data_IF_983386577103
#
_entry.id   IF_983386577103
#
_cell.length_a   1.000
_cell.length_b   1.000
_cell.length_c   1.000
_cell.angle_alpha   90.00
_cell.angle_beta   90.00
_cell.angle_gamma   90.00
#
_symmetry.space_group_name_H-M   'P 1'
#
loop_
_entity.id
_entity.type
_entity.pdbx_description
1 polymer ?
#
# COMPACT_ATOMS: atom_id res chain seq x y z
N UNK A 1 -10.72 -1.97 -6.23
CA UNK A 1 -10.45 -2.51 -4.54
C UNK A 1 -11.74 -3.15 -4.06
N UNK A 2 -12.81 -2.51 -4.52
CA UNK A 2 -14.24 -3.57 -3.84
C UNK A 2 -14.19 -4.74 -4.11
N UNK A 3 -13.84 -5.77 -5.19
CA UNK A 3 -13.86 -7.57 -5.29
C UNK A 3 -12.76 -7.68 -4.81
N UNK A 4 -11.48 -7.12 -4.57
CA UNK A 4 -11.06 -8.02 -3.40
C UNK A 4 -11.06 -8.21 -1.87
N UNK A 5 -11.80 -6.56 -1.62
CA UNK A 5 -12.30 -6.98 0.15
C UNK A 5 -13.25 -7.43 0.18
N UNK A 6 -14.35 -7.19 -0.98
CA UNK A 6 -15.35 -8.61 -0.75
C UNK A 6 -14.81 -10.33 -0.48
N UNK A 7 -13.68 -10.70 -0.92
CA UNK A 7 -13.02 -11.89 -1.00
C UNK A 7 -12.24 -12.17 0.30
N UNK A 8 -11.35 -10.91 0.48
CA UNK A 8 -10.80 -10.68 1.78
C UNK A 8 -10.30 -9.24 2.45
N UNK A 9 -11.20 -9.14 3.63
CA UNK A 9 -11.03 -7.98 4.28
C UNK A 9 -9.83 -7.54 4.59
N UNK A 10 -8.87 -6.65 4.63
CA UNK A 10 -7.86 -5.96 4.99
C UNK A 10 -8.31 -4.46 5.72
N UNK A 11 -6.77 -3.58 6.04
CA UNK A 11 -7.63 -1.90 6.04
C UNK A 11 -6.26 -1.66 4.88
N UNK A 12 -7.74 -0.15 4.54
CA UNK A 12 -7.21 0.69 3.79
C UNK A 12 -6.87 2.31 4.24
N UNK A 13 -5.41 2.77 3.55
CA UNK A 13 -5.54 4.12 4.22
C UNK A 13 -5.29 4.86 2.62
N UNK A 14 -5.49 6.20 2.68
CA UNK A 14 -4.88 6.62 0.88
C UNK A 14 -4.19 8.27 2.18
N UNK A 15 -3.21 8.36 0.84
CA UNK A 15 -1.94 9.18 1.22
C UNK A 15 -1.89 10.24 0.08
N UNK A 16 -2.54 11.84 0.46
CA UNK A 16 -2.56 12.76 -0.61
C UNK A 16 -1.14 13.00 -0.75
N UNK A 17 -0.19 12.86 -1.29
CA UNK A 17 0.86 12.83 -1.68
C UNK A 17 1.51 14.09 -2.12
N UNK A 18 0.51 15.15 -2.88
CA UNK A 18 0.47 16.47 -3.43
C UNK A 18 0.57 17.31 -1.88
N UNK A 19 0.07 16.95 -0.58
CA UNK A 19 -0.26 17.65 0.63
C UNK A 19 1.13 18.27 1.00
N UNK A 20 1.54 19.59 1.46
CA UNK A 20 2.30 20.27 2.06
C UNK A 20 3.41 19.44 2.84
N UNK A 21 2.60 18.66 3.79
CA UNK A 21 3.11 17.69 4.80
C UNK A 21 3.70 16.75 4.58
N UNK A 22 3.45 16.19 3.14
CA UNK A 22 3.86 14.85 2.67
C UNK A 22 5.01 15.05 1.40
N UNK A 23 5.75 15.72 2.15
CA UNK A 23 6.87 15.70 1.06
C UNK A 23 8.33 14.98 1.05
N UNK A 24 7.97 13.68 1.99
CA UNK A 24 8.86 12.68 1.45
C UNK A 24 7.98 11.78 0.87
N UNK A 25 6.75 11.66 0.42
CA UNK A 25 5.89 11.00 -0.14
C UNK A 25 6.21 11.07 -1.68
N UNK A 26 6.25 12.78 -1.64
CA UNK A 26 6.12 13.42 -3.18
C UNK A 26 7.00 13.57 -3.77
N UNK A 27 8.53 13.43 -2.98
CA UNK A 27 9.62 13.48 -3.82
C UNK A 27 9.99 12.01 -3.98
N UNK A 28 9.34 11.26 -3.59
CA UNK A 28 9.33 9.01 -4.01
C UNK A 28 8.69 9.24 -4.99
N UNK A 29 7.69 10.18 -5.17
CA UNK A 29 6.09 9.49 -6.06
C UNK A 29 5.37 10.24 -7.62
N UNK A 30 5.57 11.56 -6.81
CA UNK A 30 5.14 12.64 -7.35
C UNK A 30 5.48 12.29 -9.37
N UNK A 31 6.43 11.48 -9.74
CA UNK A 31 5.95 11.00 -11.16
C UNK A 31 5.34 9.22 -11.34
N UNK A 32 5.09 8.88 -10.28
CA UNK A 32 4.93 7.51 -10.23
C UNK A 32 3.75 6.81 -9.83
N UNK A 33 2.72 8.20 -9.65
CA UNK A 33 1.05 7.55 -8.80
C UNK A 33 0.31 7.01 -10.18
N UNK A 34 -0.23 5.97 -9.62
CA UNK A 34 -0.72 5.62 -8.22
C UNK A 34 0.47 4.26 -7.98
N UNK A 35 0.53 4.47 -6.42
CA UNK A 35 1.15 3.37 -5.92
C UNK A 35 0.65 2.71 -4.53
N UNK A 36 0.42 1.40 -4.45
CA UNK A 36 -0.38 1.14 -3.51
C UNK A 36 1.08 0.41 -2.69
N UNK A 37 0.87 0.30 -1.26
CA UNK A 37 1.50 -0.58 -0.49
C UNK A 37 0.88 -1.21 0.58
N UNK A 38 1.56 -2.36 0.37
CA UNK A 38 0.51 -3.76 1.07
C UNK A 38 1.63 -3.89 2.37
N UNK A 39 1.24 -4.03 3.64
CA UNK A 39 2.03 -4.50 4.69
C UNK A 39 1.02 -5.23 5.89
N UNK A 40 1.65 -5.83 6.94
CA UNK A 40 1.05 -6.55 7.81
C UNK A 40 0.34 -5.40 8.50
N UNK A 41 -0.66 -5.41 9.27
CA UNK A 41 -1.55 -4.45 9.84
C UNK A 41 -0.69 -4.26 11.39
N UNK A 42 -0.42 -5.28 12.12
CA UNK A 42 0.62 -5.20 12.80
C UNK A 42 1.87 -4.68 13.00
N UNK A 43 2.54 -4.17 11.71
CA UNK A 43 3.48 -3.31 11.44
C UNK A 43 3.24 -1.93 11.67
N UNK A 44 1.84 -1.69 10.61
CA UNK A 44 1.14 -0.51 10.72
C UNK A 44 1.16 0.18 12.20
N UNK A 45 0.24 -0.72 13.17
CA UNK A 45 0.07 -0.06 14.41
C UNK A 45 1.27 0.49 15.05
N UNK A 46 2.58 0.21 14.97
CA UNK A 46 3.81 0.50 15.36
C UNK A 46 4.14 1.58 14.80
N UNK A 47 3.33 2.51 13.94
CA UNK A 47 4.35 3.81 13.10
C UNK A 47 2.86 4.09 12.15
N UNK A 48 2.16 4.67 13.52
CA UNK A 48 0.93 5.39 13.25
C UNK A 48 0.23 5.03 11.83
N UNK A 49 0.12 4.11 11.50
CA UNK A 49 -0.18 3.73 9.82
C UNK A 49 0.48 3.99 9.07
N UNK A 50 1.92 4.60 8.88
CA UNK A 50 3.00 4.41 7.71
C UNK A 50 3.41 3.03 7.43
N UNK A 51 3.33 2.93 6.35
CA UNK A 51 4.03 1.47 5.58
C UNK A 51 5.54 1.57 5.87
N UNK A 52 6.13 0.02 6.16
CA UNK A 52 7.03 -0.40 6.31
C UNK A 52 8.39 -0.04 4.63
N UNK A 53 9.58 -0.36 5.54
CA UNK A 53 10.22 -1.09 4.10
C UNK A 53 9.91 -2.63 3.59
N UNK A 54 9.12 -3.38 4.49
CA UNK A 54 8.93 -4.59 3.98
C UNK A 54 7.84 -4.90 3.31
N UNK A 55 7.05 -3.81 3.31
CA UNK A 55 5.87 -3.48 2.32
C UNK A 55 5.85 -4.34 0.88
N UNK A 56 5.24 -4.37 0.41
CA UNK A 56 5.10 -5.05 -1.26
C UNK A 56 4.69 -3.63 -2.14
N UNK A 57 5.29 -3.46 -3.19
CA UNK A 57 4.67 -1.94 -3.73
C UNK A 57 4.41 -2.50 -5.26
N UNK A 58 3.28 -2.17 -5.09
CA UNK A 58 2.53 -2.39 -6.78
C UNK A 58 2.73 -0.68 -7.05
N UNK A 59 2.63 -0.47 -8.79
CA UNK A 59 3.15 0.79 -9.33
C UNK A 59 2.35 0.63 -10.77
N UNK A 60 1.82 1.87 -10.67
CA UNK A 60 1.27 2.13 -11.76
C UNK A 60 -0.44 1.55 -12.11
N UNK A 61 -0.32 0.37 -12.75
CA UNK A 61 -1.21 -0.22 -13.10
C UNK A 61 -0.98 -1.77 -12.60
N UNK A 62 -1.96 -2.47 -12.19
CA UNK A 62 -1.97 -3.70 -11.52
C UNK A 62 -2.79 -4.58 -11.64
N UNK A 63 -3.32 -5.76 -11.82
CA UNK A 63 -4.37 -6.77 -11.14
C UNK A 63 -4.99 -6.45 -10.27
N UNK A 64 -6.07 -7.40 -10.44
CA UNK A 64 -6.62 -7.87 -8.89
C UNK A 64 -6.23 -9.27 -8.51
N UNK A 65 -5.47 -9.67 -9.46
CA UNK A 65 -4.87 -10.71 -8.67
C UNK A 65 -3.24 -10.71 -8.38
N UNK A 66 -2.63 -9.66 -8.77
CA UNK A 66 -1.58 -9.36 -8.64
C UNK A 66 -1.57 -8.27 -7.12
N UNK A 67 -2.10 -7.94 -6.85
CA UNK A 67 -2.79 -7.61 -5.66
C UNK A 67 -3.04 -8.64 -4.50
N UNK A 68 -3.54 -9.69 -5.41
CA UNK A 68 -3.89 -10.83 -4.67
C UNK A 68 -2.55 -11.60 -3.95
N UNK A 69 -1.68 -11.73 -4.75
CA UNK A 69 -0.20 -12.57 -4.76
C UNK A 69 0.17 -11.66 -3.74
N UNK A 70 0.16 -10.45 -3.89
CA UNK A 70 1.24 -9.69 -3.00
C UNK A 70 0.66 -9.40 -1.91
N UNK A 71 -0.44 -9.48 -1.52
CA UNK A 71 -1.29 -10.05 0.12
C UNK A 71 -0.50 -11.07 0.53
N UNK A 72 -0.21 -12.30 0.26
CA UNK A 72 -0.07 -13.37 -0.15
C UNK A 72 1.27 -13.67 0.76
N UNK A 73 2.40 -12.68 -0.23
CA UNK A 73 3.94 -12.74 0.00
C UNK A 73 4.13 -12.04 1.29
N UNK A 74 3.37 -10.98 1.57
CA UNK A 74 3.23 -10.22 3.11
C UNK A 74 2.89 -10.84 4.12
N UNK A 75 1.80 -11.74 4.02
CA UNK A 75 1.58 -12.49 5.26
C UNK A 75 2.32 -13.96 5.20
N UNK A 76 3.09 -14.27 3.93
CA UNK A 76 3.83 -15.82 4.34
C UNK A 76 5.20 -15.07 5.02
N UNK A 77 5.38 -13.61 4.73
CA UNK A 77 7.20 -13.25 5.26
C UNK A 77 6.98 -13.32 6.39
#
# INVERSE_FOLDING_TARGET
>A
MSRVWDRRHFEYGEVDILAPENKGWKHLYEFDIPVVHIDRTAALATRDGQTTAAARKLKHRFTEAELERAMDEVEDS
#
